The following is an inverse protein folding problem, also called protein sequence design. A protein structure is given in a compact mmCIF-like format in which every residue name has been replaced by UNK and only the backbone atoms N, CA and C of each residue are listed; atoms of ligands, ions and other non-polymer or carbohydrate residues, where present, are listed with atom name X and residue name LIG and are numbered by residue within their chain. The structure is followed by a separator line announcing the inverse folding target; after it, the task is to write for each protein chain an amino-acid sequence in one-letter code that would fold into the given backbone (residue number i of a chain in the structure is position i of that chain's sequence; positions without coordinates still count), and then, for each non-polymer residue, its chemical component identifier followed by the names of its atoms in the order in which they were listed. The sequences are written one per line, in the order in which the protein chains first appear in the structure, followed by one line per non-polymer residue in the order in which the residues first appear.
data_IF_900877001049
#
_entry.id   IF_900877001049
#
_cell.length_a   1.000
_cell.length_b   1.000
_cell.length_c   1.000
_cell.angle_alpha   90.00
_cell.angle_beta   90.00
_cell.angle_gamma   90.00
#
_symmetry.space_group_name_H-M   'P 1'
#
loop_
_entity.id
_entity.type
_entity.pdbx_description
1 polymer ?
#
# COMPACT_ATOMS: atom_id res chain seq x y z
N UNK A 1 -10.63 14.02 29.85
CA UNK A 1 -10.38 14.88 28.61
C UNK A 1 -9.28 15.93 29.34
N UNK A 2 -8.21 15.68 29.26
CA UNK A 2 -7.09 16.18 29.87
C UNK A 2 -6.27 16.96 29.27
N UNK A 3 -6.55 16.65 27.46
CA UNK A 3 -5.75 17.28 26.86
C UNK A 3 -6.47 18.06 25.52
N UNK A 4 -7.53 18.21 25.54
CA UNK A 4 -7.83 18.92 24.58
C UNK A 4 -9.14 19.65 25.09
N UNK A 5 -9.17 19.88 26.80
CA UNK A 5 -10.57 20.91 27.34
C UNK A 5 -11.93 20.22 27.27
N UNK A 6 -13.10 21.27 27.22
CA UNK A 6 -13.96 21.06 26.98
C UNK A 6 -14.97 21.12 25.47
N UNK A 7 -15.19 20.11 24.77
CA UNK A 7 -15.50 20.29 23.54
C UNK A 7 -17.18 20.83 23.45
N UNK A 8 -17.31 21.98 23.39
CA UNK A 8 -18.15 22.96 23.03
C UNK A 8 -18.96 22.50 21.62
N UNK A 9 -19.05 22.14 20.46
CA UNK A 9 -19.34 22.02 19.47
C UNK A 9 -18.60 21.06 18.45
N UNK A 10 -19.50 20.28 18.03
CA UNK A 10 -18.98 19.12 16.87
C UNK A 10 -19.90 19.38 15.98
N UNK A 11 -19.13 19.78 14.58
CA UNK A 11 -19.34 19.43 13.30
C UNK A 11 -19.26 18.44 12.47
N UNK A 12 -20.21 17.79 11.92
CA UNK A 12 -20.18 16.19 11.61
C UNK A 12 -19.90 16.88 9.89
N UNK A 13 -18.33 16.55 9.81
CA UNK A 13 -18.15 16.89 8.26
C UNK A 13 -18.81 15.32 7.54
N UNK A 14 -17.93 15.14 5.96
CA UNK A 14 -18.41 14.34 5.20
C UNK A 14 -17.40 13.13 5.33
N UNK A 15 -18.65 11.90 5.60
CA UNK A 15 -17.45 10.59 5.18
C UNK A 15 -17.46 10.35 4.09
N UNK A 16 -16.55 9.35 4.03
CA UNK A 16 -15.64 8.51 2.27
C UNK A 16 -15.66 7.56 3.11
N UNK A 17 -16.30 6.37 1.91
CA UNK A 17 -16.41 4.99 1.87
C UNK A 17 -14.41 5.07 1.74
N UNK A 18 -13.59 4.05 2.88
CA UNK A 18 -12.73 3.55 2.57
C UNK A 18 -12.46 2.62 1.84
N UNK A 19 -12.09 2.21 0.64
CA UNK A 19 -11.94 1.29 -0.38
C UNK A 19 -10.34 1.28 -0.87
N UNK A 20 -9.93 0.30 -1.04
CA UNK A 20 -8.90 -0.31 -2.08
C UNK A 20 -9.47 -0.41 -3.48
N UNK A 21 -8.65 -0.30 -4.44
CA UNK A 21 -8.67 0.10 -5.89
C UNK A 21 -7.41 -0.28 -6.41
N UNK A 22 -7.27 -0.71 -7.47
CA UNK A 22 -6.36 -1.21 -8.47
C UNK A 22 -6.42 -1.49 -9.66
N UNK A 23 -5.81 -0.74 -11.08
CA UNK A 23 -5.91 -0.46 -12.16
C UNK A 23 -5.91 -1.58 -12.61
N UNK A 24 -6.49 -2.09 -13.67
CA UNK A 24 -5.87 -3.33 -14.56
C UNK A 24 -4.33 -3.01 -15.21
N UNK A 25 -4.53 -1.76 -15.48
CA UNK A 25 -3.42 -1.54 -16.56
C UNK A 25 -2.52 -0.43 -16.15
N UNK A 26 -1.33 -0.17 -16.15
CA UNK A 26 -0.89 0.90 -15.88
C UNK A 26 -0.08 2.20 -17.07
N UNK A 27 -0.43 1.57 -17.97
CA UNK A 27 -0.40 2.19 -19.10
C UNK A 27 -1.34 2.01 -20.45
N UNK A 28 -1.76 3.00 -20.58
CA UNK A 28 -2.68 2.98 -22.18
C UNK A 28 -2.22 4.58 -22.95
N UNK A 29 -2.66 4.12 -24.45
CA UNK A 29 -2.56 5.07 -25.52
C UNK A 29 -2.12 6.39 -25.01
N UNK A 30 -0.13 5.75 -24.88
CA UNK A 30 0.96 6.50 -24.03
C UNK A 30 0.64 7.54 -23.06
N UNK A 31 -0.49 7.14 -22.16
CA UNK A 31 -0.81 7.62 -20.83
C UNK A 31 0.20 6.69 -19.74
N UNK A 32 1.02 6.87 -18.60
CA UNK A 32 1.45 5.89 -17.83
C UNK A 32 0.41 6.85 -16.20
N UNK A 33 -0.27 5.58 -15.69
CA UNK A 33 -0.86 5.67 -14.54
C UNK A 33 0.07 5.74 -13.43
N UNK A 34 0.61 6.69 -12.72
CA UNK A 34 0.90 6.59 -11.41
C UNK A 34 0.37 6.99 -10.19
N UNK A 35 1.30 6.57 -8.50
CA UNK A 35 -0.27 7.06 -7.31
C UNK A 35 -1.32 6.26 -7.34
N UNK A 36 -2.33 7.29 -6.98
CA UNK A 36 -4.04 6.85 -6.70
C UNK A 36 -4.68 7.14 -8.14
N UNK A 37 -4.08 7.22 -9.04
CA UNK A 37 -4.74 7.28 -10.67
C UNK A 37 -4.38 5.75 -11.14
N UNK A 38 -3.39 4.94 -10.64
CA UNK A 38 -3.26 3.48 -10.75
C UNK A 38 -3.47 3.06 -9.85
N UNK A 39 -3.53 2.84 -8.27
CA UNK A 39 -3.77 2.35 -7.21
C UNK A 39 -4.16 3.19 -5.89
N UNK A 40 -4.98 2.74 -5.58
CA UNK A 40 -5.71 3.40 -4.12
C UNK A 40 -5.81 2.13 -3.21
N UNK A 41 -4.54 2.31 -1.78
CA UNK A 41 -4.58 1.76 -0.83
C UNK A 41 -5.50 1.71 0.27
N UNK A 42 -5.86 0.91 1.48
CA UNK A 42 -6.45 1.44 2.48
C UNK A 42 -5.46 2.35 3.16
N UNK A 43 -6.24 3.48 3.70
CA UNK A 43 -4.98 4.61 4.22
C UNK A 43 -4.71 4.04 5.56
N UNK A 44 -4.93 2.64 6.24
CA UNK A 44 -4.37 2.64 7.45
C UNK A 44 -3.11 1.99 7.50
N UNK A 45 -2.28 1.88 6.31
CA UNK A 45 -1.09 1.58 6.34
C UNK A 45 -0.09 2.66 5.93
N UNK A 46 -0.71 4.28 5.76
CA UNK A 46 -0.05 5.50 5.19
C UNK A 46 0.77 5.12 4.32
N UNK A 47 0.39 4.09 2.78
CA UNK A 47 1.61 3.56 2.19
C UNK A 47 1.39 4.63 0.92
N UNK A 48 0.00 5.22 0.47
CA UNK A 48 -0.21 5.19 -0.55
C UNK A 48 0.87 6.96 -1.33
N UNK A 49 1.23 7.95 -0.70
CA UNK A 49 2.27 8.31 -1.02
C UNK A 49 3.85 7.48 -1.35
N UNK A 50 4.06 6.86 -0.70
CA UNK A 50 5.42 5.96 -1.15
C UNK A 50 5.14 5.24 -2.24
N UNK A 51 4.04 4.30 -2.26
CA UNK A 51 4.11 3.74 -3.63
C UNK A 51 3.75 4.74 -4.77
N UNK A 52 3.62 5.96 -4.77
CA UNK A 52 4.04 6.40 -5.82
C UNK A 52 5.19 7.18 -6.15
N UNK A 53 5.86 7.65 -5.12
CA UNK A 53 7.38 8.01 -5.40
C UNK A 53 7.89 6.74 -6.28
N UNK A 54 7.73 5.13 -5.56
CA UNK A 54 7.63 4.60 -6.06
C UNK A 54 7.70 3.89 -7.34
N UNK A 55 6.68 4.37 -7.80
CA UNK A 55 6.00 4.71 -9.64
C UNK A 55 7.26 5.41 -10.55
N UNK A 56 7.06 6.37 -9.89
CA UNK A 56 7.93 7.89 -10.31
C UNK A 56 9.08 6.77 -10.64
N UNK A 57 10.03 6.76 -9.52
CA UNK A 57 11.09 6.37 -9.44
C UNK A 57 11.20 5.09 -10.66
N UNK A 58 10.62 4.51 -10.34
CA UNK A 58 10.95 3.01 -11.05
C UNK A 58 10.37 3.70 -13.03
N UNK A 59 9.32 4.47 -13.13
CA UNK A 59 9.02 4.91 -14.22
C UNK A 59 10.49 6.12 -15.03
N UNK A 60 11.10 6.64 -14.09
CA UNK A 60 12.27 7.39 -14.70
C UNK A 60 13.54 6.25 -14.67
N UNK A 61 13.46 5.51 -14.38
CA UNK A 61 14.63 4.71 -14.06
C UNK A 61 14.38 4.26 -15.89
N UNK A 62 13.36 3.14 -15.88
CA UNK A 62 12.71 2.91 -17.59
C UNK A 62 12.86 3.69 -18.76
N UNK A 63 12.71 5.15 -17.78
CA UNK A 63 12.50 5.99 -19.51
C UNK A 63 14.31 6.30 -19.72
N UNK A 64 15.03 6.52 -18.56
CA UNK A 64 16.81 7.01 -18.91
C UNK A 64 17.30 5.99 -19.15
N UNK A 65 16.58 4.34 -18.83
CA UNK A 65 17.56 3.38 -19.33
C UNK A 65 17.28 2.73 -21.05
N UNK A 66 15.67 3.39 -21.49
CA UNK A 66 15.15 2.57 -23.12
C UNK A 66 14.63 4.13 -23.75
N UNK A 67 14.55 3.59 -24.66
CA UNK A 67 14.07 4.96 -25.83
C UNK A 67 12.61 3.91 -26.40
N UNK A 68 12.54 2.86 -26.20
CA UNK A 68 11.07 2.13 -26.43
C UNK A 68 9.94 2.02 -25.96
N UNK A 69 8.81 3.06 -25.84
CA UNK A 69 7.94 3.28 -25.32
C UNK A 69 7.27 2.09 -24.78
N UNK A 70 7.06 0.97 -26.17
CA UNK A 70 6.44 -0.08 -25.49
C UNK A 70 6.77 -0.97 -24.39
N UNK A 71 8.37 -1.38 -24.31
CA UNK A 71 9.47 -1.77 -24.01
C UNK A 71 8.81 -0.81 -22.34
N UNK A 72 9.46 0.21 -21.96
CA UNK A 72 9.28 1.21 -20.79
C UNK A 72 7.89 0.81 -20.33
N UNK A 73 6.60 0.58 -21.15
CA UNK A 73 5.41 0.49 -20.76
C UNK A 73 5.16 -1.07 -20.04
N UNK A 74 5.73 -2.04 -20.56
CA UNK A 74 5.56 -3.22 -20.51
C UNK A 74 6.72 -3.61 -19.25
N UNK A 75 7.53 -3.30 -18.97
CA UNK A 75 8.10 -3.89 -17.70
C UNK A 75 8.04 -2.65 -16.53
N UNK A 76 7.28 -1.42 -16.74
CA UNK A 76 6.57 -0.58 -16.07
C UNK A 76 5.94 -1.15 -15.45
N UNK A 77 4.60 -1.71 -16.28
CA UNK A 77 3.27 -2.89 -15.86
C UNK A 77 3.79 -4.06 -14.68
N UNK A 78 4.52 -4.52 -15.18
CA UNK A 78 4.80 -6.02 -15.06
C UNK A 78 5.59 -5.37 -13.36
N UNK A 79 6.46 -4.90 -13.08
CA UNK A 79 7.41 -4.48 -12.01
C UNK A 79 6.21 -4.05 -10.95
N UNK A 80 5.12 -2.87 -11.41
CA UNK A 80 4.64 -1.86 -10.52
C UNK A 80 3.27 -2.53 -10.26
N UNK A 81 2.58 -3.28 -10.90
CA UNK A 81 1.30 -4.35 -10.56
C UNK A 81 1.68 -4.99 -9.96
N UNK A 82 2.66 -5.96 -9.91
CA UNK A 82 3.11 -7.37 -9.35
C UNK A 82 3.17 -6.66 -7.66
N UNK A 83 4.13 -5.69 -8.01
CA UNK A 83 4.53 -5.36 -6.21
C UNK A 83 3.55 -4.75 -5.99
N UNK A 84 2.47 -3.66 -6.46
CA UNK A 84 1.31 -3.11 -5.37
C UNK A 84 0.61 -4.18 -5.10
N UNK A 85 0.01 -5.00 -6.05
CA UNK A 85 -0.96 -6.33 -6.09
C UNK A 85 -0.42 -7.27 -4.74
N UNK A 86 0.98 -7.98 -4.55
CA UNK A 86 1.22 -7.96 -3.49
C UNK A 86 1.01 -7.21 -2.18
N UNK A 87 1.83 -6.14 -2.12
CA UNK A 87 1.31 -5.09 -0.80
C UNK A 87 -0.18 -5.19 -0.34
N UNK A 88 -0.92 -4.70 -1.07
CA UNK A 88 -2.18 -4.86 -1.63
C UNK A 88 -2.99 -5.86 -0.70
N UNK A 89 -2.53 -7.35 -0.87
CA UNK A 89 -2.77 -8.40 -0.28
C UNK A 89 -2.21 -8.73 0.94
N UNK A 90 -0.95 -7.98 1.23
CA UNK A 90 -0.53 -8.17 2.37
C UNK A 90 -1.14 -7.50 3.71
N UNK A 91 -1.65 -6.28 3.14
CA UNK A 91 -2.11 -5.20 3.67
C UNK A 91 -4.30 -5.68 4.34
N UNK A 92 -4.52 -6.30 3.45
CA UNK A 92 -5.91 -7.03 3.12
C UNK A 92 -6.02 -7.70 4.30
N UNK A 93 -4.69 -9.06 4.48
CA UNK A 93 -4.70 -10.05 5.50
C UNK A 93 -4.21 -9.24 6.89
N UNK A 94 -3.90 -7.97 6.54
CA UNK A 94 -3.61 -7.50 8.35
C UNK A 94 -5.03 -6.98 8.86
N UNK A 95 -5.94 -6.42 7.99
CA UNK A 95 -7.13 -5.88 7.82
C UNK A 95 -8.00 -6.88 8.21
N UNK A 96 -8.24 -7.83 7.50
CA UNK A 96 -9.05 -8.94 7.68
C UNK A 96 -8.50 -9.48 9.56
N UNK A 97 -7.65 -9.78 9.88
CA UNK A 97 -6.74 -10.09 11.27
C UNK A 97 -7.47 -9.32 12.08
N UNK A 98 -7.35 -8.37 11.74
CA UNK A 98 -7.50 -6.90 12.70
C UNK A 98 -8.99 -7.11 12.78
N UNK A 99 -9.42 -6.87 12.04
CA UNK A 99 -11.90 -6.42 11.90
C UNK A 99 -11.91 -7.95 12.36
N UNK A 100 -11.27 -9.40 12.42
CA UNK A 100 -12.32 -10.41 12.22
C UNK A 100 -12.87 -10.84 13.97
N UNK A 101 -14.15 -10.89 14.03
CA UNK A 101 -14.72 -11.18 14.42
C UNK A 101 -14.19 -12.90 15.32
N UNK A 102 -14.18 -13.40 14.79
CA UNK A 102 -14.00 -15.27 14.45
C UNK A 102 -12.71 -15.12 15.13
N UNK A 103 -11.38 -14.71 15.02
CA UNK A 103 -9.70 -14.32 15.91
C UNK A 103 -10.34 -13.98 17.17
N UNK A 104 -10.36 -14.53 18.27
CA UNK A 104 -10.30 -14.01 19.63
C UNK A 104 -8.77 -13.12 19.87
N UNK A 105 -8.75 -12.39 20.71
CA UNK A 105 -7.83 -11.16 20.93
C UNK A 105 -6.72 -11.93 21.56
N UNK A 106 -7.06 -13.05 21.98
CA UNK A 106 -5.91 -13.41 22.63
C UNK A 106 -5.19 -14.53 21.78
N UNK A 107 -5.49 -15.13 20.47
CA UNK A 107 -4.98 -15.64 19.54
C UNK A 107 -4.27 -14.46 18.55
N UNK A 108 -5.27 -12.96 18.57
CA UNK A 108 -4.04 -11.74 18.27
C UNK A 108 -3.10 -11.95 18.20
N UNK A 109 -2.69 -11.17 19.73
CA UNK A 109 -1.81 -11.46 20.66
C UNK A 109 -0.65 -12.18 20.55
N UNK A 110 -1.50 -13.27 20.37
CA UNK A 110 -0.12 -14.52 20.34
C UNK A 110 0.78 -14.73 19.09
N UNK A 111 0.02 -14.43 17.85
CA UNK A 111 0.06 -14.45 16.72
C UNK A 111 0.98 -12.98 16.91
N UNK A 112 0.69 -12.11 16.72
CA UNK A 112 1.62 -10.70 16.88
C UNK A 112 3.09 -11.23 17.71
N UNK A 113 2.59 -11.62 19.07
CA UNK A 113 4.57 -11.88 19.89
C UNK A 113 4.87 -13.22 19.42
N UNK A 114 4.88 -13.99 18.12
CA UNK A 114 5.55 -15.01 17.28
C UNK A 114 6.03 -14.00 16.25
N UNK A 115 5.15 -13.14 15.42
CA UNK A 115 6.01 -12.59 14.69
C UNK A 115 6.76 -11.40 14.73
N UNK A 116 6.54 -10.91 16.17
CA UNK A 116 7.45 -10.22 16.71
C UNK A 116 9.04 -10.64 17.00
N UNK A 117 8.72 -12.19 17.36
CA UNK A 117 9.71 -12.72 17.69
C UNK A 117 10.25 -13.68 16.43
N UNK A 118 9.83 -13.43 15.53
CA UNK A 118 10.38 -14.06 13.91
C UNK A 118 11.54 -13.01 13.03
N UNK A 119 13.13 -13.93 13.18
CA UNK A 119 13.72 -12.95 12.67
C UNK A 119 13.73 -13.06 11.26
N UNK A 120 13.04 -13.71 10.37
CA UNK A 120 12.82 -13.89 9.36
C UNK A 120 11.46 -13.12 8.63
N UNK A 121 10.48 -12.96 8.83
CA UNK A 121 9.37 -12.53 8.46
C UNK A 121 9.22 -11.04 8.93
N UNK A 122 9.36 -10.64 10.06
CA UNK A 122 9.25 -9.08 10.23
C UNK A 122 10.39 -8.45 9.66
N UNK A 123 11.80 -8.35 9.59
CA UNK A 123 12.27 -8.00 8.41
C UNK A 123 11.80 -8.17 7.22
N UNK A 124 11.49 -8.59 6.41
CA UNK A 124 10.87 -9.18 5.08
C UNK A 124 9.94 -7.88 4.64
N UNK A 125 8.84 -8.11 6.04
CA UNK A 125 7.64 -7.50 5.71
C UNK A 125 8.18 -6.06 5.92
N UNK A 126 8.88 -5.45 6.67
CA UNK A 126 9.75 -4.03 6.91
C UNK A 126 10.13 -3.34 5.44
N UNK A 127 11.11 -4.35 4.78
CA UNK A 127 11.60 -4.21 3.75
C UNK A 127 10.45 -3.72 2.85
N UNK A 128 9.55 -4.64 2.34
CA UNK A 128 8.19 -4.54 1.53
C UNK A 128 8.13 -3.02 1.43
N UNK A 129 7.82 -2.84 3.34
CA UNK A 129 6.71 -1.68 3.60
C UNK A 129 7.61 -0.47 2.78
N UNK A 130 8.68 -0.32 3.28
CA UNK A 130 9.54 0.42 2.92
C UNK A 130 9.98 0.52 1.71
N UNK A 131 10.35 -0.40 0.79
CA UNK A 131 10.66 -0.35 -0.74
C UNK A 131 12.26 -0.25 -0.77
N UNK A 132 12.71 -1.31 -0.15
CA UNK A 132 13.77 -1.57 0.07
C UNK A 132 13.85 -2.91 -1.13
N UNK A 133 12.94 -3.26 -1.43
CA UNK A 133 13.26 -4.62 -2.36
C UNK A 133 13.74 -4.78 -3.82
N UNK A 134 15.23 -3.74 -3.94
CA UNK A 134 15.70 -3.43 -5.45
C UNK A 134 16.62 -4.18 -5.25
#
# INVERSE_FOLDING_TARGET
NFLLGDISEIEIGKSFPLSSRHANEYFYNNYFLIGESAHKFHPLAGLGLNMGIEDIATLTHLISSNSDVKKIATEYCIKRISRNDSLQKLLDIIIYFHSSKVITREYQIRILRLFNKSLFLKPNIIRQAIGLDY
#
